data_IF_695785626119
#
_entry.id   IF_695785626119
#
_cell.length_a   1.000
_cell.length_b   1.000
_cell.length_c   1.000
_cell.angle_alpha   90.00
_cell.angle_beta   90.00
_cell.angle_gamma   90.00
#
_symmetry.space_group_name_H-M   'P 1'
#
loop_
_entity.id
_entity.type
_entity.pdbx_description
1 polymer ?
#
# COMPACT_ATOMS: atom_id res chain seq x y z
N UNK A 1 -20.06 -4.48 0.94
CA UNK A 1 -19.43 -5.65 0.06
C UNK A 1 -19.24 -6.42 1.45
N UNK A 2 -18.53 -5.88 2.43
CA UNK A 2 -18.43 -7.05 3.70
C UNK A 2 -19.97 -7.33 4.24
N UNK A 3 -20.56 -6.39 4.61
CA UNK A 3 -22.08 -6.07 5.55
C UNK A 3 -23.02 -6.66 4.60
N UNK A 4 -22.77 -6.90 3.35
CA UNK A 4 -23.75 -7.83 2.29
C UNK A 4 -23.04 -9.58 2.75
N UNK A 5 -21.82 -9.76 2.38
CA UNK A 5 -21.74 -10.96 2.95
C UNK A 5 -21.61 -11.64 4.24
N UNK A 6 -21.61 -11.00 4.68
CA UNK A 6 -21.80 -11.16 6.70
C UNK A 6 -23.20 -11.22 6.69
N UNK A 7 -24.03 -10.50 6.27
CA UNK A 7 -25.87 -10.70 5.88
C UNK A 7 -26.23 -12.32 5.43
N UNK A 8 -25.57 -12.20 4.07
CA UNK A 8 -25.61 -13.54 3.45
C UNK A 8 -25.38 -14.98 4.32
N UNK A 9 -24.23 -14.67 4.90
CA UNK A 9 -23.34 -16.33 5.26
C UNK A 9 -24.23 -16.55 6.53
N UNK A 10 -24.65 -15.37 7.13
CA UNK A 10 -25.36 -15.64 8.42
C UNK A 10 -27.03 -15.74 8.23
N UNK A 11 -27.23 -16.31 7.30
CA UNK A 11 -28.95 -15.79 6.95
C UNK A 11 -29.49 -14.57 7.68
N UNK A 12 -28.98 -13.49 7.34
CA UNK A 12 -29.43 -12.32 7.85
C UNK A 12 -29.38 -11.89 8.91
N UNK A 13 -28.79 -12.66 10.15
CA UNK A 13 -28.68 -12.28 11.46
C UNK A 13 -27.61 -11.52 11.69
N UNK A 14 -26.16 -11.34 11.08
CA UNK A 14 -25.33 -10.04 11.31
C UNK A 14 -25.75 -8.96 9.45
N UNK A 15 -26.07 -7.90 10.79
CA UNK A 15 -25.83 -7.07 9.55
C UNK A 15 -24.55 -6.04 10.10
N UNK A 16 -23.06 -6.35 9.78
CA UNK A 16 -22.26 -5.49 10.45
C UNK A 16 -21.19 -5.18 9.39
N UNK A 17 -20.30 -4.09 10.13
CA UNK A 17 -18.99 -3.91 8.88
C UNK A 17 -17.95 -3.53 9.81
N UNK A 18 -16.71 -3.74 9.67
CA UNK A 18 -15.88 -3.88 10.80
C UNK A 18 -15.25 -2.43 10.69
N UNK A 19 -14.52 -1.82 11.73
CA UNK A 19 -13.60 -0.60 11.45
C UNK A 19 -12.86 -0.16 10.70
N UNK A 20 -11.96 -1.17 9.83
CA UNK A 20 -11.27 -0.86 8.62
C UNK A 20 -12.48 -0.55 7.28
N UNK A 21 -13.39 -1.37 7.09
CA UNK A 21 -14.43 -1.05 5.96
C UNK A 21 -15.44 0.23 6.76
N UNK A 22 -15.44 0.69 7.76
CA UNK A 22 -16.25 1.98 8.15
C UNK A 22 -15.60 3.06 7.79
N UNK A 23 -14.43 3.00 7.96
CA UNK A 23 -12.93 4.07 7.92
C UNK A 23 -12.90 4.25 6.14
N UNK A 24 -13.75 3.45 5.20
CA UNK A 24 -13.43 3.63 4.33
C UNK A 24 -14.76 4.64 3.59
N UNK A 25 -15.72 5.16 4.20
CA UNK A 25 -17.41 5.06 3.97
C UNK A 25 -17.41 6.96 3.92
N UNK A 26 -16.42 7.58 4.39
CA UNK A 26 -16.79 8.84 4.75
C UNK A 26 -17.92 9.37 5.61
N UNK A 27 -18.54 8.08 6.45
CA UNK A 27 -19.19 8.45 7.32
C UNK A 27 -19.05 8.35 8.87
N UNK A 28 -17.69 7.79 8.79
CA UNK A 28 -16.92 7.21 10.26
C UNK A 28 -16.65 8.17 11.11
N UNK A 29 -16.69 7.90 12.41
CA UNK A 29 -15.60 8.85 12.77
C UNK A 29 -14.15 8.22 13.69
N UNK A 30 -13.46 8.58 13.59
CA UNK A 30 -11.92 8.31 13.58
C UNK A 30 -11.33 8.45 15.07
N UNK A 31 -12.46 9.36 15.88
CA UNK A 31 -11.63 9.68 17.10
C UNK A 31 -12.89 8.95 17.83
N UNK A 32 -13.99 9.09 17.73
CA UNK A 32 -14.86 7.86 18.36
C UNK A 32 -15.47 6.70 18.14
N UNK A 33 -14.91 6.20 16.59
CA UNK A 33 -15.10 4.82 16.08
C UNK A 33 -16.86 4.26 16.15
N UNK A 34 -17.64 5.51 15.80
CA UNK A 34 -19.02 5.62 15.63
C UNK A 34 -19.52 6.18 14.12
N UNK A 35 -20.55 5.78 13.39
CA UNK A 35 -20.99 6.42 12.78
C UNK A 35 -20.35 8.18 13.38
N UNK A 36 -20.34 9.04 12.17
CA UNK A 36 -20.38 10.34 12.34
C UNK A 36 -21.88 10.91 12.55
N UNK A 37 -22.85 11.55 13.64
CA UNK A 37 -23.85 11.85 13.20
C UNK A 37 -23.83 13.89 12.33
N UNK A 38 -23.04 14.01 12.27
CA UNK A 38 -22.84 15.42 11.40
C UNK A 38 -22.65 14.78 9.69
N UNK A 39 -21.70 14.59 9.64
CA UNK A 39 -21.79 13.18 8.01
C UNK A 39 -23.34 12.75 7.77
N UNK A 40 -24.13 12.24 8.45
CA UNK A 40 -25.10 11.47 8.16
C UNK A 40 -26.05 12.41 7.86
N UNK A 41 -26.51 13.77 8.81
CA UNK A 41 -27.11 14.68 8.30
C UNK A 41 -27.09 15.38 7.07
N UNK A 42 -25.83 15.49 6.76
CA UNK A 42 -25.04 16.46 5.70
C UNK A 42 -25.16 15.59 4.44
N UNK A 43 -24.93 13.86 4.49
CA UNK A 43 -25.74 13.11 2.99
C UNK A 43 -27.02 12.94 3.48
N UNK A 44 -27.74 13.17 4.46
CA UNK A 44 -29.40 12.78 4.37
C UNK A 44 -29.38 11.09 4.98
N UNK A 45 -28.18 10.33 5.40
CA UNK A 45 -28.26 9.12 5.86
C UNK A 45 -29.46 8.42 6.86
N UNK A 46 -30.10 8.36 7.12
CA UNK A 46 -30.24 7.47 8.86
C UNK A 46 -29.74 6.41 9.22
N UNK A 47 -29.05 6.87 10.39
CA UNK A 47 -27.63 5.43 10.72
C UNK A 47 -28.92 4.18 11.11
N UNK A 48 -30.13 4.57 11.45
CA UNK A 48 -30.92 2.68 11.11
C UNK A 48 -30.85 1.72 10.00
N UNK A 49 -30.25 2.39 8.96
CA UNK A 49 -30.20 1.90 7.63
C UNK A 49 -28.51 1.56 7.59
N UNK A 50 -27.80 2.02 8.46
CA UNK A 50 -26.34 1.32 8.47
C UNK A 50 -25.93 0.42 9.05
N UNK A 51 -24.96 -0.66 9.19
CA UNK A 51 -24.66 -2.02 9.92
C UNK A 51 -24.07 -1.48 10.73
N UNK A 52 -24.35 -2.09 11.78
CA UNK A 52 -23.67 -2.21 12.92
C UNK A 52 -21.72 -2.39 13.07
N UNK A 53 -21.34 -1.17 13.61
CA UNK A 53 -19.55 -1.34 13.71
C UNK A 53 -19.51 -2.63 14.38
N UNK A 54 -18.28 -3.61 14.16
CA UNK A 54 -17.64 -3.97 14.72
C UNK A 54 -15.69 -4.08 15.19
N UNK A 55 -15.37 -5.26 15.50
CA UNK A 55 -13.87 -5.26 15.25
C UNK A 55 -13.59 -5.92 14.27
N UNK A 56 -12.57 -6.18 13.50
CA UNK A 56 -11.76 -6.84 12.30
C UNK A 56 -11.67 -8.43 13.28
N UNK A 57 -11.51 -8.73 14.16
CA UNK A 57 -11.53 -9.86 14.69
C UNK A 57 -12.46 -10.44 15.23
N UNK A 58 -13.85 -9.87 15.28
CA UNK A 58 -15.06 -10.31 16.21
C UNK A 58 -15.44 -10.90 15.35
N UNK A 59 -16.33 -12.31 15.93
CA UNK A 59 -17.29 -13.61 15.81
C UNK A 59 -18.55 -12.93 15.54
N UNK A 60 -19.04 -12.68 14.22
CA UNK A 60 -20.29 -12.16 14.15
C UNK A 60 -21.50 -13.09 13.99
N UNK A 61 -20.89 -14.17 13.88
CA UNK A 61 -22.33 -15.47 13.67
C UNK A 61 -21.65 -16.26 12.78
N UNK A 62 -22.02 -17.32 12.53
CA UNK A 62 -21.93 -18.94 11.96
C UNK A 62 -22.29 -18.94 10.53
N UNK A 63 -21.66 -19.59 9.58
CA UNK A 63 -22.10 -20.24 8.29
C UNK A 63 -22.36 -21.80 8.11
N UNK A 64 -23.22 -22.18 7.77
CA UNK A 64 -23.20 -23.50 7.80
C UNK A 64 -23.24 -23.92 6.54
N UNK A 65 -22.04 -24.99 6.33
CA UNK A 65 -22.02 -25.67 5.07
C UNK A 65 -21.73 -26.81 5.01
N UNK A 66 -22.41 -27.77 4.56
CA UNK A 66 -22.59 -29.15 4.61
C UNK A 66 -22.62 -30.13 5.58
N UNK A 67 -23.17 -29.79 6.58
CA UNK A 67 -23.70 -29.99 8.31
C UNK A 67 -22.48 -28.96 9.41
N UNK A 68 -21.70 -28.49 8.68
CA UNK A 68 -20.63 -27.81 9.52
C UNK A 68 -20.75 -26.36 9.93
N UNK A 69 -20.57 -26.32 11.18
CA UNK A 69 -20.70 -24.76 11.45
C UNK A 69 -19.49 -24.23 11.56
N UNK A 70 -19.32 -23.26 10.70
CA UNK A 70 -18.32 -22.58 10.23
C UNK A 70 -18.24 -21.02 11.00
N UNK A 71 -17.42 -20.93 11.93
CA UNK A 71 -17.44 -18.85 12.42
C UNK A 71 -17.54 -18.15 11.12
N UNK A 72 -17.71 -17.17 10.91
CA UNK A 72 -17.83 -15.74 10.72
C UNK A 72 -17.18 -14.83 11.31
N UNK A 73 -15.89 -14.66 10.77
CA UNK A 73 -14.74 -13.37 11.46
C UNK A 73 -13.84 -13.31 10.57
N UNK A 74 -13.27 -12.29 11.24
CA UNK A 74 -11.70 -11.60 9.96
C UNK A 74 -12.22 -11.08 9.36
N UNK A 75 -12.84 -10.02 9.43
CA UNK A 75 -13.93 -9.27 8.34
C UNK A 75 -12.37 -7.72 8.42
N UNK A 76 -12.07 -7.35 7.18
CA UNK A 76 -11.40 -6.10 7.12
C UNK A 76 -11.11 -5.68 5.71
N UNK A 77 -10.95 -4.27 5.18
CA UNK A 77 -10.62 -3.77 3.65
C UNK A 77 -9.19 -4.33 3.82
N UNK A 78 -9.57 -4.89 2.47
CA UNK A 78 -7.93 -5.32 1.24
C UNK A 78 -6.95 -4.94 1.78
N UNK A 79 -6.60 -3.57 1.84
CA UNK A 79 -5.49 -2.66 1.65
C UNK A 79 -5.26 -3.18 3.43
N UNK A 80 -6.16 -3.46 4.33
CA UNK A 80 -6.04 -3.30 5.78
C UNK A 80 -5.70 -5.02 6.03
N UNK A 81 -6.21 -5.61 5.54
CA UNK A 81 -6.08 -7.25 5.44
C UNK A 81 -4.72 -7.35 5.15
N UNK A 82 -4.40 -6.81 3.86
CA UNK A 82 -2.92 -7.03 3.49
C UNK A 82 -2.01 -6.45 4.45
N UNK A 83 -1.92 -5.19 5.09
CA UNK A 83 -1.51 -4.70 6.77
C UNK A 83 -1.15 -5.88 7.87
N UNK A 84 -2.32 -6.73 7.86
CA UNK A 84 -2.35 -8.01 8.71
C UNK A 84 -1.55 -9.06 7.90
N UNK A 85 -1.67 -9.46 7.14
CA UNK A 85 -1.20 -9.95 6.27
C UNK A 85 0.27 -10.25 6.05
N UNK A 86 0.51 -8.91 5.90
CA UNK A 86 2.39 -8.80 6.25
C UNK A 86 2.85 -8.45 7.63
N UNK A 87 2.05 -9.09 8.30
CA UNK A 87 2.52 -8.66 9.93
C UNK A 87 2.71 -7.13 10.57
N UNK A 88 2.66 -6.20 9.29
CA UNK A 88 2.31 -4.22 9.82
C UNK A 88 1.88 -4.43 11.46
N UNK A 89 2.02 -5.30 12.54
CA UNK A 89 1.00 -4.40 13.49
C UNK A 89 1.96 -3.66 14.29
N UNK A 90 3.36 -2.87 14.42
CA UNK A 90 3.60 -2.13 15.42
C UNK A 90 4.01 -0.41 14.68
N UNK A 91 3.94 0.22 15.03
CA UNK A 91 3.99 1.64 15.07
C UNK A 91 5.19 1.77 14.07
N UNK A 92 5.27 2.25 13.01
CA UNK A 92 6.51 2.19 12.26
C UNK A 92 6.73 1.13 10.72
N UNK A 93 5.96 0.11 10.91
CA UNK A 93 5.81 -0.91 9.79
C UNK A 93 5.12 -0.43 8.75
N UNK A 94 5.58 -1.05 7.74
CA UNK A 94 4.97 -0.61 6.34
C UNK A 94 4.63 -1.51 5.24
N UNK A 95 3.51 -1.89 4.64
CA UNK A 95 3.61 -2.12 3.18
C UNK A 95 3.39 -1.51 2.13
N UNK A 96 3.50 -2.24 0.84
CA UNK A 96 3.31 -1.62 -0.31
C UNK A 96 2.99 -2.69 -1.27
N UNK A 97 2.16 -2.33 -1.99
CA UNK A 97 1.84 -3.70 -2.68
C UNK A 97 1.93 -2.49 -4.08
N UNK A 98 3.01 -3.23 -4.78
CA UNK A 98 3.13 -2.88 -6.26
C UNK A 98 2.37 -3.69 -7.47
N UNK A 99 1.11 -3.03 -7.51
CA UNK A 99 -0.55 -3.48 -8.83
C UNK A 99 0.05 -2.12 -9.86
N UNK A 100 -1.45 -2.04 -10.58
CA UNK A 100 -1.34 -1.77 -11.51
C UNK A 100 -0.89 -0.25 -10.88
N UNK A 101 -1.09 0.36 -9.99
CA UNK A 101 -0.84 1.62 -9.41
C UNK A 101 -0.21 0.93 -8.16
N UNK A 102 0.46 1.91 -7.14
CA UNK A 102 1.04 1.30 -5.77
C UNK A 102 0.32 1.91 -4.52
N UNK A 103 0.02 1.33 -3.21
CA UNK A 103 -0.73 1.27 -2.55
C UNK A 103 1.15 1.25 -1.81
N UNK A 104 0.97 2.30 -0.38
CA UNK A 104 1.44 1.79 0.68
C UNK A 104 0.53 2.52 1.99
N UNK A 105 0.34 1.58 2.92
CA UNK A 105 -0.15 1.61 4.01
C UNK A 105 1.34 1.62 5.22
N UNK A 106 0.86 2.54 6.09
CA UNK A 106 1.88 3.05 7.06
C UNK A 106 1.30 2.96 8.55
N UNK A 107 1.64 2.02 9.23
CA UNK A 107 1.31 1.54 10.61
C UNK A 107 1.33 3.19 11.75
N UNK A 108 1.03 3.71 12.21
CA UNK A 108 0.44 5.01 13.10
C UNK A 108 0.60 4.46 14.53
N UNK A 109 0.38 3.50 14.89
CA UNK A 109 0.03 3.22 16.12
C UNK A 109 -1.45 3.38 17.11
N UNK A 110 -2.07 2.96 18.00
CA UNK A 110 -2.99 3.64 18.47
C UNK A 110 -3.44 4.74 18.76
N UNK A 111 -3.05 6.34 17.78
CA UNK A 111 -3.64 7.23 18.04
C UNK A 111 -3.70 7.64 16.73
N UNK A 112 -5.00 8.56 16.46
CA UNK A 112 -5.72 9.00 15.70
C UNK A 112 -4.62 9.70 15.18
N UNK A 113 -4.41 9.98 13.76
CA UNK A 113 -3.22 11.23 13.59
C UNK A 113 -3.74 11.79 12.19
N UNK A 114 -4.29 13.11 12.22
CA UNK A 114 -5.17 13.68 10.96
C UNK A 114 -3.94 13.95 9.48
N UNK A 115 -3.59 13.27 8.41
CA UNK A 115 -2.55 13.87 7.83
C UNK A 115 -2.94 15.52 7.20
N UNK A 116 -1.99 16.03 6.95
CA UNK A 116 -2.35 17.70 6.24
C UNK A 116 -1.58 17.73 5.16
N UNK A 117 -0.60 16.80 4.71
CA UNK A 117 0.07 16.42 3.47
C UNK A 117 -0.50 15.52 2.15
N UNK A 118 -1.73 15.66 2.19
CA UNK A 118 -2.65 14.55 1.10
C UNK A 118 -2.64 13.14 1.41
N UNK A 119 -2.03 12.33 2.64
CA UNK A 119 -2.08 11.04 2.72
C UNK A 119 -3.83 11.28 3.53
N UNK A 120 -4.11 9.90 3.11
CA UNK A 120 -5.41 9.39 3.80
C UNK A 120 -5.19 9.02 5.19
N UNK A 121 -6.00 8.94 6.14
CA UNK A 121 -5.82 8.67 7.35
C UNK A 121 -7.23 7.55 7.45
N UNK A 122 -6.73 6.66 8.06
CA UNK A 122 -7.59 5.31 8.23
C UNK A 122 -7.31 4.14 9.13
N UNK A 123 -8.34 3.40 9.65
CA UNK A 123 -8.06 2.26 10.38
C UNK A 123 -7.35 1.44 9.86
N UNK A 124 -6.38 1.20 10.36
CA UNK A 124 -5.19 0.17 9.75
C UNK A 124 -5.88 -0.98 10.47
N UNK A 125 -6.49 -1.85 12.04
CA UNK A 125 -6.79 -2.74 11.94
C UNK A 125 -7.80 -2.59 13.37
N UNK A 126 -8.36 -3.71 13.56
CA UNK A 126 -9.63 -3.83 15.24
C UNK A 126 -9.34 -5.20 15.45
N UNK A 127 -8.09 -5.56 16.84
CA UNK A 127 -7.68 -6.63 17.29
C UNK A 127 -7.61 -6.60 18.80
N UNK A 128 -8.27 -7.51 19.75
CA UNK A 128 -8.47 -7.76 20.49
C UNK A 128 -8.93 -6.36 21.65
N UNK A 129 -9.82 -5.54 20.98
CA UNK A 129 -10.60 -4.61 21.33
C UNK A 129 -9.82 -3.22 21.09
N UNK A 130 -8.64 -3.34 20.67
CA UNK A 130 -7.72 -1.98 20.32
C UNK A 130 -7.92 -1.85 18.84
N UNK A 131 -7.89 -0.68 18.15
CA UNK A 131 -8.09 -0.29 16.93
C UNK A 131 -6.43 0.67 16.66
N UNK A 132 -5.66 0.37 15.76
CA UNK A 132 -4.60 0.69 14.70
C UNK A 132 -4.99 1.48 14.01
N UNK A 133 -4.09 2.86 13.59
CA UNK A 133 -4.40 3.83 12.60
C UNK A 133 -3.19 3.45 11.82
N UNK A 134 -3.49 4.32 10.69
CA UNK A 134 -2.70 4.20 8.96
C UNK A 134 -2.82 5.07 8.36
N UNK A 135 -1.53 5.81 7.87
CA UNK A 135 -1.28 6.26 6.82
C UNK A 135 -1.67 5.59 5.73
N UNK A 136 -2.37 6.02 4.51
CA UNK A 136 -2.18 5.66 3.18
C UNK A 136 -2.08 6.42 2.19
N UNK A 137 -1.08 6.25 1.53
CA UNK A 137 -0.70 6.89 0.16
C UNK A 137 -0.85 6.29 -0.71
N UNK A 138 -1.46 6.90 -2.05
CA UNK A 138 -1.79 6.01 -3.59
C UNK A 138 -0.83 6.74 -4.60
N UNK A 139 -0.25 5.67 -5.28
CA UNK A 139 0.14 6.61 -6.53
C UNK A 139 -0.45 5.41 -7.75
N UNK A 140 -0.88 6.48 -8.82
CA UNK A 140 -2.28 6.15 -9.94
C UNK A 140 -1.16 5.03 -10.77
N UNK A 141 -0.14 5.27 -10.90
CA UNK A 141 0.84 4.31 -12.29
C UNK A 141 2.13 4.35 -11.52
N UNK A 142 2.25 2.86 -11.79
CA UNK A 142 3.31 2.12 -11.21
C UNK A 142 3.27 1.16 -12.10
N UNK A 143 2.81 -0.33 -11.78
CA UNK A 143 3.01 -1.21 -12.80
C UNK A 143 2.34 -1.03 -14.02
N UNK A 144 1.16 -0.11 -14.09
CA UNK A 144 0.87 -0.14 -15.77
C UNK A 144 2.01 1.04 -16.25
N UNK A 145 2.71 1.70 -16.03
CA UNK A 145 4.21 2.13 -16.80
C UNK A 145 4.82 0.94 -17.32
N UNK A 146 4.70 -0.22 -16.54
CA UNK A 146 5.38 -1.05 -17.18
C UNK A 146 4.72 -1.96 -18.29
N UNK A 147 3.55 -1.82 -18.00
CA UNK A 147 2.45 -2.33 -19.47
C UNK A 147 2.71 -1.48 -20.72
N UNK A 148 2.49 -0.39 -19.94
CA UNK A 148 2.74 0.77 -21.46
C UNK A 148 3.83 0.75 -22.09
N UNK A 149 5.27 0.40 -21.30
CA UNK A 149 6.49 0.07 -22.41
C UNK A 149 6.20 -1.36 -23.41
N UNK A 150 5.55 -2.13 -22.71
CA UNK A 150 5.23 -4.05 -22.95
C UNK A 150 4.30 -3.37 -24.13
N UNK A 151 3.19 -2.78 -23.92
CA UNK A 151 1.87 -2.92 -25.05
C UNK A 151 1.85 -1.75 -26.05
N UNK A 152 2.24 -0.96 -25.61
CA UNK A 152 2.09 0.16 -26.43
C UNK A 152 3.31 0.68 -27.05
N UNK A 153 4.62 0.48 -26.49
CA UNK A 153 5.57 0.79 -27.15
C UNK A 153 6.70 -0.58 -27.60
N UNK A 154 6.20 -1.60 -27.02
CA UNK A 154 6.71 -2.96 -27.82
C UNK A 154 8.22 -2.73 -27.52
N UNK A 155 8.75 -2.55 -26.64
CA UNK A 155 10.14 -2.59 -25.41
C UNK A 155 10.50 -4.29 -25.41
N UNK A 156 9.50 -4.79 -24.59
CA UNK A 156 9.38 -6.62 -24.24
C UNK A 156 8.42 -6.76 -24.43
N UNK A 157 8.50 -8.28 -24.56
CA UNK A 157 7.11 -9.12 -24.80
C UNK A 157 6.86 -9.78 -23.46
N UNK A 158 7.20 -9.67 -22.33
CA UNK A 158 6.76 -10.33 -20.91
C UNK A 158 7.00 -8.76 -20.03
N UNK A 159 6.40 -9.03 -19.04
CA UNK A 159 7.19 -7.73 -17.62
C UNK A 159 8.30 -7.86 -17.47
N UNK A 160 8.52 -9.98 -16.86
CA UNK A 160 9.65 -9.93 -16.75
C UNK A 160 10.90 -9.37 -17.11
N UNK A 161 10.67 -9.28 -18.65
CA UNK A 161 12.09 -8.83 -19.38
C UNK A 161 12.26 -7.52 -18.72
N UNK A 162 11.98 -6.74 -18.23
CA UNK A 162 12.05 -5.20 -17.91
C UNK A 162 13.24 -4.85 -17.05
N UNK A 163 13.16 -6.07 -16.52
CA UNK A 163 14.66 -6.50 -14.98
C UNK A 163 15.48 -6.66 -16.05
N UNK A 164 15.96 -7.56 -16.88
CA UNK A 164 16.90 -7.32 -17.74
C UNK A 164 17.67 -6.78 -18.55
N UNK A 165 15.95 -6.29 -18.91
CA UNK A 165 16.91 -4.75 -19.98
C UNK A 165 17.23 -3.48 -19.26
N UNK A 166 16.70 -3.62 -17.66
CA UNK A 166 17.20 -2.33 -17.13
C UNK A 166 18.37 -2.94 -16.39
N UNK A 167 19.04 -4.11 -16.51
CA UNK A 167 20.29 -4.34 -15.68
C UNK A 167 21.36 -3.98 -16.97
N UNK A 168 20.77 -4.30 -18.10
CA UNK A 168 21.81 -4.31 -19.47
C UNK A 168 22.36 -3.11 -19.32
N UNK A 169 21.80 -1.58 -18.60
CA UNK A 169 22.89 -0.65 -18.67
C UNK A 169 23.17 -0.54 -16.88
N UNK A 170 24.00 0.62 -16.97
CA UNK A 170 24.66 0.85 -15.93
C UNK A 170 23.84 2.32 -15.16
N UNK A 171 23.32 3.28 -15.51
CA UNK A 171 22.39 3.90 -15.04
C UNK A 171 21.05 4.30 -15.61
N UNK A 172 20.55 5.09 -15.84
CA UNK A 172 19.39 5.88 -16.09
C UNK A 172 20.21 6.84 -17.44
N UNK A 173 21.27 7.26 -16.94
CA UNK A 173 21.70 8.20 -17.69
C UNK A 173 21.15 9.66 -17.72
N UNK A 174 20.53 9.76 -16.75
CA UNK A 174 19.81 10.30 -16.13
C UNK A 174 18.46 11.02 -17.08
N UNK A 175 17.96 10.44 -17.65
CA UNK A 175 16.51 10.11 -17.73
C UNK A 175 15.50 9.58 -16.40
N UNK A 176 14.34 10.69 -16.64
CA UNK A 176 13.38 10.15 -15.43
C UNK A 176 11.96 9.95 -16.33
N UNK A 177 11.48 8.96 -16.00
CA UNK A 177 9.73 9.16 -16.33
C UNK A 177 9.21 9.22 -15.47
N UNK A 178 8.01 10.11 -15.40
CA UNK A 178 7.14 10.49 -14.61
C UNK A 178 5.60 9.78 -15.18
N UNK A 179 5.38 9.02 -14.87
CA UNK A 179 3.98 8.01 -15.52
C UNK A 179 3.04 8.91 -14.97
N UNK A 180 2.59 9.89 -15.06
CA UNK A 180 1.62 11.00 -14.98
C UNK A 180 0.36 10.40 -16.07
N UNK A 181 -0.18 9.12 -16.32
CA UNK A 181 -1.39 8.81 -17.29
C UNK A 181 -2.57 9.12 -16.89
N UNK A 182 -2.65 9.06 -15.61
CA UNK A 182 -4.12 9.69 -15.29
C UNK A 182 -3.84 10.96 -13.88
N UNK A 183 -3.04 11.36 -14.12
CA UNK A 183 -2.72 12.66 -13.18
C UNK A 183 -1.90 11.78 -11.86
N UNK A 184 -1.43 12.82 -11.18
CA UNK A 184 -0.13 12.25 -10.26
C UNK A 184 -1.24 12.14 -8.65
N UNK A 185 -0.65 11.07 -8.05
CA UNK A 185 -1.53 11.11 -6.79
C UNK A 185 -0.81 11.50 -5.16
N UNK A 186 -1.07 10.95 -4.39
CA UNK A 186 -0.40 11.21 -3.22
C UNK A 186 1.52 11.35 -3.52
N UNK A 187 1.79 12.08 -3.13
CA UNK A 187 1.02 13.42 -2.19
C UNK A 187 0.88 14.48 -2.99
N UNK A 188 1.27 14.77 -4.30
CA UNK A 188 0.99 15.65 -5.08
C UNK A 188 -0.79 16.15 -5.11
N UNK A 189 -1.31 14.95 -5.51
CA UNK A 189 -2.90 15.83 -5.63
C UNK A 189 -3.11 15.98 -6.80
N UNK A 190 -2.41 16.06 -8.21
CA UNK A 190 -2.30 16.80 -9.15
C UNK A 190 -2.98 15.89 -10.61
N UNK A 191 -4.58 15.82 -10.54
CA UNK A 191 -5.21 15.57 -12.16
C UNK A 191 -4.68 15.69 -13.20
N UNK A 192 -4.14 17.04 -13.11
CA UNK A 192 -4.05 17.40 -14.86
C UNK A 192 -2.76 17.17 -15.17
N UNK A 193 -1.80 16.87 -14.22
CA UNK A 193 -0.71 16.33 -14.55
C UNK A 193 -0.37 14.92 -15.65
N UNK A 194 0.66 15.35 -16.79
CA UNK A 194 0.55 14.82 -18.16
C UNK A 194 2.35 13.67 -17.77
N UNK A 195 2.06 12.60 -18.15
CA UNK A 195 3.37 11.77 -18.47
C UNK A 195 4.27 12.29 -18.97
N UNK A 196 5.47 12.36 -18.44
CA UNK A 196 6.58 13.12 -18.98
C UNK A 196 8.16 12.07 -18.86
N UNK A 197 8.28 11.80 -20.23
CA UNK A 197 10.25 11.89 -20.32
C UNK A 197 11.36 12.79 -20.28
N UNK A 198 11.98 12.70 -19.78
CA UNK A 198 12.87 14.26 -19.71
C UNK A 198 14.52 13.65 -19.38
N UNK A 199 15.18 14.49 -19.86
CA UNK A 199 16.75 13.72 -19.60
C UNK A 199 17.24 13.24 -20.77
N UNK A 200 16.69 12.61 -22.31
CA UNK A 200 16.75 11.93 -23.55
C UNK A 200 17.64 12.67 -23.68
N UNK A 201 19.29 11.95 -24.23
CA UNK A 201 20.06 12.16 -25.44
C UNK A 201 19.97 11.43 -26.33
N UNK A 202 21.07 11.36 -27.43
CA UNK A 202 21.14 11.09 -28.68
C UNK A 202 21.62 9.57 -28.50
N UNK A 203 22.57 9.54 -26.91
CA UNK A 203 22.50 7.88 -26.77
C UNK A 203 21.37 6.91 -25.76
N UNK A 204 20.26 7.36 -25.49
CA UNK A 204 19.58 6.85 -25.12
C UNK A 204 18.54 5.83 -25.74
N UNK A 205 18.80 4.84 -24.86
CA UNK A 205 17.84 3.50 -25.65
C UNK A 205 16.73 3.28 -24.97
N UNK A 206 15.88 2.08 -25.43
CA UNK A 206 14.72 1.73 -24.68
C UNK A 206 15.37 1.27 -23.44
N UNK A 207 16.77 0.75 -23.29
CA UNK A 207 17.19 -0.21 -21.73
C UNK A 207 17.33 1.61 -20.89
N UNK A 208 17.41 2.52 -21.12
CA UNK A 208 17.64 3.54 -20.59
C UNK A 208 16.13 4.45 -20.08
N UNK A 209 15.14 3.89 -20.27
CA UNK A 209 14.01 4.31 -20.28
C UNK A 209 13.41 3.31 -19.62
N UNK A 210 13.36 1.78 -19.95
CA UNK A 210 12.79 0.71 -18.84
C UNK A 210 13.23 1.10 -17.50
N UNK A 211 14.74 1.31 -17.37
CA UNK A 211 15.22 1.56 -15.84
C UNK A 211 14.44 2.38 -15.20
N UNK A 212 14.95 3.78 -15.91
CA UNK A 212 14.23 5.20 -15.37
C UNK A 212 12.63 4.81 -15.22
N UNK A 213 11.84 3.97 -15.77
CA UNK A 213 10.39 3.53 -15.60
C UNK A 213 10.42 2.61 -14.00
N UNK A 214 11.15 1.60 -14.11
CA UNK A 214 11.55 1.11 -12.36
C UNK A 214 11.92 1.91 -11.37
N UNK A 215 13.03 2.94 -12.14
CA UNK A 215 13.13 3.78 -10.89
C UNK A 215 12.66 4.76 -10.14
N UNK A 216 11.33 5.02 -11.10
CA UNK A 216 10.47 5.89 -11.23
C UNK A 216 9.21 5.26 -10.08
N UNK A 217 9.28 4.00 -9.77
CA UNK A 217 7.98 3.54 -8.65
C UNK A 217 8.92 3.75 -7.52
N UNK A 218 9.94 3.28 -7.31
CA UNK A 218 10.97 3.89 -6.26
C UNK A 218 10.66 5.37 -5.57
N UNK A 219 10.83 5.77 -6.31
CA UNK A 219 11.06 7.74 -5.97
C UNK A 219 9.65 7.51 -5.83
N UNK A 220 8.63 7.23 -6.30
CA UNK A 220 7.19 7.72 -6.34
C UNK A 220 6.96 7.00 -4.46
N UNK A 221 7.46 5.78 -3.97
CA UNK A 221 7.43 5.09 -2.51
C UNK A 221 8.03 6.19 -1.86
N UNK A 222 9.71 6.20 -2.04
CA UNK A 222 9.99 7.55 -0.88
C UNK A 222 9.48 8.80 -0.85
N UNK A 223 8.79 9.70 -2.17
CA UNK A 223 7.57 10.51 -1.88
C UNK A 223 7.01 9.77 -0.67
N UNK A 224 6.26 8.93 -0.45
CA UNK A 224 5.34 8.37 0.54
C UNK A 224 5.96 8.34 1.47
N UNK A 225 6.69 8.21 1.94
CA UNK A 225 7.54 7.55 2.97
C UNK A 225 8.26 8.84 3.50
N UNK A 226 8.57 9.94 3.06
CA UNK A 226 9.20 11.39 3.67
C UNK A 226 7.93 11.92 3.96
N UNK A 227 6.52 12.09 3.46
CA UNK A 227 5.84 12.48 3.73
C UNK A 227 4.75 11.58 5.28
N UNK A 228 4.99 10.24 5.04
CA UNK A 228 4.32 9.00 6.27
C UNK A 228 5.41 9.93 7.30
N UNK A 229 6.52 9.87 7.34
CA UNK A 229 7.39 9.89 8.62
C UNK A 229 7.37 11.80 8.93
N UNK A 230 7.18 12.26 8.07
CA UNK A 230 7.21 13.80 8.36
C UNK A 230 6.13 13.70 9.69
N UNK A 231 4.87 13.03 9.42
CA UNK A 231 3.67 13.64 9.54
C UNK A 231 3.30 12.89 10.57
N UNK A 232 3.55 11.68 10.65
CA UNK A 232 3.72 10.63 12.22
C UNK A 232 4.57 11.30 13.00
N UNK A 233 6.13 11.70 12.39
CA UNK A 233 7.16 11.69 13.27
C UNK A 233 7.99 10.54 13.86
N UNK A 234 7.46 9.29 13.57
CA UNK A 234 7.36 7.87 13.53
C UNK A 234 8.58 7.62 12.34
N UNK A 235 9.70 6.57 12.27
CA UNK A 235 10.69 6.69 11.92
C UNK A 235 10.29 4.87 10.53
N UNK A 236 10.19 5.26 9.33
CA UNK A 236 10.29 3.31 8.77
C UNK A 236 11.58 2.44 9.46
N UNK A 237 10.63 1.37 9.70
CA UNK A 237 11.44 0.60 10.51
C UNK A 237 11.82 -0.38 9.15
N UNK A 238 11.06 -1.08 8.54
CA UNK A 238 11.23 -1.98 7.42
C UNK A 238 10.32 -1.67 6.58
N UNK A 239 10.60 -1.91 5.18
CA UNK A 239 9.23 -2.03 3.91
C UNK A 239 8.92 -2.97 3.77
N UNK A 240 7.72 -4.00 3.71
CA UNK A 240 7.04 -5.02 3.47
C UNK A 240 6.44 -4.58 1.88
N UNK A 241 6.75 -5.37 1.17
CA UNK A 241 6.60 -5.63 -0.36
C UNK A 241 5.53 -6.38 -0.62
N UNK A 242 5.04 -6.30 -1.70
CA UNK A 242 3.66 -7.23 -1.94
C UNK A 242 3.43 -6.95 -3.44
N UNK A 243 2.41 -7.94 -4.28
CA UNK A 243 2.44 -7.18 -5.55
C UNK A 243 3.19 -7.68 -7.10
N UNK A 244 2.18 -7.68 -8.08
CA UNK A 244 2.93 -8.41 -9.17
C UNK A 244 4.64 -7.38 -9.38
N UNK A 245 4.70 -6.35 -8.73
CA UNK A 245 6.09 -5.69 -9.76
C UNK A 245 7.22 -6.05 -8.25
N UNK A 246 6.89 -6.41 -7.20
CA UNK A 246 7.59 -6.89 -6.22
C UNK A 246 8.82 -8.20 -6.41
N UNK A 247 8.09 -9.01 -7.30
CA UNK A 247 8.76 -10.35 -7.90
C UNK A 247 10.28 -9.77 -8.75
N UNK A 248 10.25 -8.22 -9.15
CA UNK A 248 11.64 -7.55 -9.78
C UNK A 248 12.67 -7.17 -9.00
N UNK A 249 13.38 -7.80 -8.70
CA UNK A 249 14.75 -7.96 -8.00
C UNK A 249 15.61 -6.46 -8.52
N UNK A 250 15.84 -5.91 -8.98
CA UNK A 250 16.48 -4.48 -9.67
C UNK A 250 15.61 -3.28 -9.05
N UNK A 251 14.33 -3.46 -8.56
CA UNK A 251 13.43 -2.91 -8.33
C UNK A 251 13.79 -2.37 -7.21
N UNK A 252 13.29 -4.01 -6.06
CA UNK A 252 13.65 -3.89 -4.99
C UNK A 252 14.65 -3.37 -4.25
N UNK A 253 15.93 -4.00 -5.02
CA UNK A 253 17.03 -3.28 -4.72
C UNK A 253 17.52 -1.92 -4.50
N UNK A 254 17.69 -1.38 -5.81
CA UNK A 254 17.14 -0.28 -5.68
C UNK A 254 16.26 0.61 -4.36
N UNK A 255 15.08 0.11 -4.32
CA UNK A 255 14.36 0.42 -3.37
C UNK A 255 14.69 0.71 -2.20
N UNK A 256 15.71 -0.46 -1.79
CA UNK A 256 16.11 -0.78 -0.08
C UNK A 256 17.02 0.70 -0.10
N UNK A 257 18.20 0.80 -1.12
CA UNK A 257 19.43 1.57 -1.17
C UNK A 257 18.86 3.02 -1.57
N UNK A 258 17.23 3.46 -2.40
CA UNK A 258 16.83 4.40 -1.86
C UNK A 258 16.77 5.06 -0.93
N UNK A 259 15.23 4.13 0.06
CA UNK A 259 15.27 4.53 1.32
C UNK A 259 16.03 4.20 2.16
N UNK A 260 17.00 3.57 2.40
CA UNK A 260 17.92 3.49 2.88
C UNK A 260 17.28 2.31 4.41
N UNK A 261 16.48 1.54 4.38
CA UNK A 261 15.77 0.49 4.67
C UNK A 261 15.70 -0.59 4.27
N UNK A 262 15.54 -1.93 4.69
CA UNK A 262 15.45 -3.50 4.37
C UNK A 262 13.94 -3.44 3.62
N UNK A 263 13.81 -3.50 2.48
CA UNK A 263 12.81 -4.14 1.85
C UNK A 263 12.52 -5.47 1.83
N UNK A 264 11.67 -6.28 2.48
CA UNK A 264 11.59 -7.61 2.47
C UNK A 264 9.87 -7.82 1.72
N UNK A 265 10.16 -8.98 0.92
CA UNK A 265 9.33 -9.72 0.34
C UNK A 265 8.91 -11.07 0.76
N UNK A 266 7.67 -10.85 0.79
CA UNK A 266 6.99 -12.47 1.64
C UNK A 266 7.60 -13.44 0.28
N UNK A 267 7.13 -15.07 1.49
CA UNK A 267 7.33 -16.15 0.09
C UNK A 267 5.59 -16.20 -0.64
N UNK A 268 4.59 -15.76 0.27
CA UNK A 268 2.91 -15.83 0.03
C UNK A 268 2.76 -14.30 -0.22
N UNK A 269 2.66 -14.65 -1.57
CA UNK A 269 1.73 -13.32 -2.18
C UNK A 269 0.59 -12.78 -2.29
N UNK A 270 -0.49 -13.76 -1.49
CA UNK A 270 -1.84 -13.37 -1.33
C UNK A 270 -2.07 -12.84 0.13
N UNK A 271 -1.20 -11.88 0.61
CA UNK A 271 -1.11 -11.19 1.77
C UNK A 271 -2.86 -10.60 2.43
N UNK A 272 -3.68 -10.44 1.56
CA UNK A 272 -4.74 -10.01 1.79
C UNK A 272 -5.37 -11.15 2.29
N UNK A 273 -5.67 -12.12 1.34
CA UNK A 273 -6.27 -13.41 2.34
C UNK A 273 -5.69 -14.02 3.58
N UNK A 274 -4.19 -14.20 3.45
CA UNK A 274 -3.50 -14.46 4.68
C UNK A 274 -3.99 -13.17 6.05
N UNK A 275 -4.17 -12.18 5.61
CA UNK A 275 -4.44 -11.34 6.98
C UNK A 275 -6.19 -11.33 7.10
N UNK A 276 -7.05 -11.70 6.19
CA UNK A 276 -8.31 -12.34 6.62
C UNK A 276 -8.54 -13.55 7.32
N UNK A 277 -7.56 -14.61 7.23
CA UNK A 277 -7.71 -15.68 7.86
C UNK A 277 -6.69 -15.32 9.16
N UNK A 278 -5.96 -14.49 9.46
CA UNK A 278 -5.26 -14.39 10.63
C UNK A 278 -6.34 -13.48 11.65
N UNK A 279 -7.03 -12.84 11.10
CA UNK A 279 -7.67 -11.79 11.74
C UNK A 279 -8.76 -12.57 12.80
N UNK A 280 -9.60 -13.64 11.31
CA UNK A 280 -9.95 -14.75 12.11
C UNK A 280 -9.72 -15.70 12.94
N UNK A 281 -8.24 -16.06 13.43
CA UNK A 281 -8.11 -16.98 13.69
C UNK A 281 -7.75 -16.39 15.20
N UNK A 282 -7.18 -15.27 15.34
CA UNK A 282 -7.05 -14.40 16.37
C UNK A 282 -8.20 -14.03 17.07
N UNK A 283 -9.46 -13.98 16.35
CA UNK A 283 -10.72 -13.54 17.00
C UNK A 283 -11.27 -15.07 17.59
N UNK A 284 -10.90 -16.04 17.08
CA UNK A 284 -11.20 -17.50 17.39
C UNK A 284 -10.38 -17.72 18.86
N UNK A 285 -9.09 -16.82 18.86
CA UNK A 285 -8.15 -17.31 19.85
C UNK A 285 -7.19 -18.91 19.52
N UNK A 286 -7.31 -18.95 18.04
CA UNK A 286 -6.48 -19.99 17.79
C UNK A 286 -4.64 -19.50 17.53
N UNK A 287 -4.47 -18.33 17.56
CA UNK A 287 -3.17 -17.48 17.43
C UNK A 287 -3.54 -16.05 18.73
N UNK A 288 -2.53 -16.00 19.10
CA UNK A 288 -2.66 -14.64 19.45
C UNK A 288 -2.01 -13.42 18.60
N UNK A 289 -2.71 -12.24 18.85
CA UNK A 289 -2.46 -11.02 18.10
C UNK A 289 -0.94 -11.00 17.72
N UNK A 290 -0.36 -10.93 19.08
CA UNK A 290 1.14 -10.69 18.97
C UNK A 290 1.87 -11.57 17.99
N UNK A 291 1.48 -12.44 17.85
CA UNK A 291 2.38 -13.83 17.37
C UNK A 291 2.26 -13.63 15.57
N UNK A 292 1.40 -13.10 15.02
CA UNK A 292 0.30 -12.25 13.59
C UNK A 292 1.99 -12.29 12.86
N UNK A 293 2.59 -11.50 13.83
CA UNK A 293 4.17 -11.04 12.87
C UNK A 293 4.91 -11.66 12.32
N UNK A 294 4.90 -13.24 13.41
CA UNK A 294 6.27 -14.20 13.59
C UNK A 294 5.91 -15.17 12.12
N UNK A 295 4.32 -15.04 11.99
CA UNK A 295 4.09 -16.02 11.09
C UNK A 295 3.96 -15.55 9.88
N UNK A 296 4.62 -14.82 9.43
CA UNK A 296 5.17 -14.24 8.13
C UNK A 296 6.23 -14.58 7.85
N UNK A 297 6.06 -15.22 6.76
CA UNK A 297 7.89 -16.07 6.33
C UNK A 297 8.51 -15.17 4.60
N UNK A 298 9.45 -14.78 5.77
CA UNK A 298 10.45 -13.84 4.29
C UNK A 298 10.71 -14.64 2.82
N UNK A 299 10.66 -14.58 1.80
CA UNK A 299 11.57 -15.19 0.98
C UNK A 299 12.36 -14.49 0.32
N UNK A 300 12.58 -12.55 0.91
CA UNK A 300 14.07 -12.45 0.17
C UNK A 300 13.80 -11.17 0.82
N UNK A 301 15.34 -10.53 1.74
CA UNK A 301 15.52 -9.84 2.29
C UNK A 301 16.69 -8.83 1.30
N UNK A 302 16.47 -7.90 1.28
CA UNK A 302 16.98 -6.87 0.05
C UNK A 302 17.45 -5.70 1.24
N UNK A 303 18.71 -5.64 1.72
CA UNK A 303 19.19 -4.47 2.70
C UNK A 303 20.08 -3.46 1.27
N UNK A 304 19.97 -2.28 1.75
CA UNK A 304 20.51 -0.87 1.16
C UNK A 304 21.67 -1.32 1.99
N UNK A 305 23.53 -0.72 0.39
CA UNK A 305 24.10 -0.97 0.78
C UNK A 305 25.09 -0.64 2.32
N UNK A 306 24.68 0.78 2.58
CA UNK A 306 25.10 1.52 4.02
C UNK A 306 26.30 2.02 3.45
N UNK A 307 26.87 2.14 2.39
CA UNK A 307 27.96 2.35 2.42
C UNK A 307 28.04 4.31 1.90
N UNK A 308 28.29 4.98 2.53
CA UNK A 308 28.16 6.92 2.05
C UNK A 308 28.16 6.73 0.54
N UNK A 309 28.92 6.56 0.01
CA UNK A 309 29.11 7.10 -1.56
C UNK A 309 27.57 6.88 -2.21
N UNK A 310 26.98 5.50 -2.01
CA UNK A 310 25.52 5.35 -2.73
C UNK A 310 24.78 5.78 -1.71
N UNK A 311 24.89 6.50 -1.07
CA UNK A 311 23.53 7.28 -0.19
C UNK A 311 23.70 8.89 -1.36
N UNK A 312 24.92 9.04 -1.31
CA UNK A 312 25.22 10.59 -1.98
C UNK A 312 24.49 9.81 -3.43
N UNK A 313 24.87 8.88 -3.68
CA UNK A 313 24.29 8.95 -5.40
C UNK A 313 22.94 8.70 -5.33
N UNK A 314 22.16 7.83 -4.27
CA UNK A 314 20.78 7.51 -4.65
C UNK A 314 19.97 9.37 -4.32
N UNK A 315 20.83 9.91 -3.31
CA UNK A 315 20.44 11.68 -3.02
C UNK A 315 20.21 12.66 -3.81
N UNK A 316 21.25 12.34 -5.01
CA UNK A 316 21.12 13.26 -6.26
C UNK A 316 20.65 12.29 -7.06
N UNK A 317 20.07 11.01 -7.26
CA UNK A 317 18.96 11.16 -7.77
C UNK A 317 17.66 10.91 -7.89
N UNK A 318 17.24 11.14 -6.44
CA UNK A 318 16.38 11.46 -6.14
C UNK A 318 16.02 12.92 -5.89
N UNK A 319 16.84 13.79 -6.04
CA UNK A 319 16.73 15.30 -6.52
C UNK A 319 16.80 15.44 -8.16
N UNK A 320 17.15 14.81 -9.10
CA UNK A 320 16.26 14.80 -10.58
C UNK A 320 15.48 14.31 -10.37
N UNK A 321 14.63 13.03 -9.91
CA UNK A 321 12.90 12.82 -9.97
C UNK A 321 12.72 14.35 -9.72
N UNK A 322 12.91 15.09 -8.12
CA UNK A 322 11.84 16.15 -7.89
C UNK A 322 12.21 17.30 -8.70
N UNK A 323 12.77 17.29 -9.53
CA UNK A 323 13.04 18.37 -10.77
C UNK A 323 12.02 17.62 -12.01
N UNK A 324 11.69 16.20 -11.91
CA UNK A 324 11.05 16.13 -13.15
C UNK A 324 9.61 16.11 -12.57
N UNK A 325 9.63 15.55 -11.40
CA UNK A 325 8.04 15.61 -11.41
C UNK A 325 7.34 17.13 -11.14
N UNK A 326 8.25 18.22 -10.28
CA UNK A 326 7.80 19.49 -10.54
C UNK A 326 8.07 19.85 -11.95
N UNK A 327 8.65 19.45 -13.59
CA UNK A 327 8.17 20.01 -14.67
C UNK A 327 7.05 19.09 -15.03
N UNK A 328 6.53 18.09 -14.60
CA UNK A 328 5.17 17.43 -15.11
C UNK A 328 3.92 18.21 -14.05
N UNK A 329 4.11 19.13 -13.19
CA UNK A 329 2.84 19.68 -12.30
C UNK A 329 2.25 20.34 -13.26
N UNK A 330 1.04 20.84 -13.09
CA UNK A 330 0.33 22.20 -13.84
C UNK A 330 0.19 22.41 -12.49
N UNK A 331 0.75 24.60 -13.30
CA UNK A 331 1.04 25.56 -12.64
C UNK A 331 -0.10 26.35 -12.47
#
# INVERSE_FOLDING_TARGET
>A
VDSFLCYKLTNGKAFVTDVTNASRTMLFNLETLTWDNELLKIFGISENSLPKIVMSDEKVGEFEYKGVKIPVCGIAGDQQAALVGQGCLSEGDSKITYGTGLFMLYNTGYKSIISQKGLVTTVGYGIGGKVSYAFEGSVFNAGSAVQWLRDNLGFFRRAGESEDLAKSVNSSEGVYVVPAFTGLGAPYWDPEAKGLITGITRATTKAHITRATLESMAYSAKDLVIVMEKESGIKLSELKCDGGASSNDFLMDFQANLIGVNVNRPEEKESTALGAAYLCAAGLGIIKPEDISSLRICEKLFTPSGAEKDKEKYEKLYEGWKKAVKRCLYD
#
